data_IF_469904963602
#
_entry.id   IF_469904963602
#
_cell.length_a   1.000
_cell.length_b   1.000
_cell.length_c   1.000
_cell.angle_alpha   90.00
_cell.angle_beta   90.00
_cell.angle_gamma   90.00
#
_symmetry.space_group_name_H-M   'P 1'
#
loop_
_entity.id
_entity.type
_entity.pdbx_description
1 polymer ?
#
# COMPACT_ATOMS: atom_id res chain seq x y z
N UNK A 1 -29.95 -20.17 19.54
CA UNK A 1 -28.07 -19.16 19.47
C UNK A 1 -27.32 -20.56 18.94
N UNK A 2 -27.23 -20.81 17.76
CA UNK A 2 -26.39 -21.80 17.41
C UNK A 2 -25.01 -20.70 17.31
N UNK A 3 -23.44 -21.09 17.51
CA UNK A 3 -22.40 -20.68 17.25
C UNK A 3 -22.11 -21.25 15.89
N UNK A 4 -22.74 -19.64 14.98
CA UNK A 4 -21.65 -19.69 13.67
C UNK A 4 -20.10 -19.59 13.73
N UNK A 5 -19.48 -20.34 14.20
CA UNK A 5 -18.31 -20.69 14.69
C UNK A 5 -17.85 -20.57 12.86
N UNK A 6 -17.26 -19.19 12.04
CA UNK A 6 -16.71 -19.62 10.71
C UNK A 6 -15.50 -19.63 11.02
N UNK A 7 -15.40 -20.58 10.67
CA UNK A 7 -14.08 -21.88 10.77
C UNK A 7 -14.03 -21.60 8.61
N UNK A 8 -13.47 -20.04 8.57
CA UNK A 8 -12.59 -20.06 7.22
C UNK A 8 -11.63 -20.54 6.77
N UNK A 9 -10.97 -20.89 5.68
CA UNK A 9 -10.00 -21.83 5.26
C UNK A 9 -8.87 -21.64 6.11
N UNK A 10 -8.56 -22.60 7.25
CA UNK A 10 -7.36 -22.86 7.94
C UNK A 10 -5.64 -22.53 7.19
N UNK A 11 -5.73 -21.41 7.19
CA UNK A 11 -4.71 -20.79 6.32
C UNK A 11 -3.60 -21.28 7.10
N UNK A 12 -2.56 -21.54 7.37
CA UNK A 12 -1.32 -21.52 8.26
C UNK A 12 -0.29 -20.30 8.52
N UNK A 13 0.16 -19.74 8.98
CA UNK A 13 1.00 -18.68 8.75
C UNK A 13 1.95 -18.97 7.84
N UNK A 14 3.03 -19.97 7.85
CA UNK A 14 3.78 -20.43 6.85
C UNK A 14 3.20 -20.22 5.52
N UNK A 15 1.87 -20.58 5.16
CA UNK A 15 1.13 -21.18 3.64
C UNK A 15 1.19 -19.42 3.45
N UNK A 16 0.29 -18.47 4.43
CA UNK A 16 0.06 -17.68 4.49
C UNK A 16 0.76 -16.26 3.69
N UNK A 17 2.05 -16.82 4.58
CA UNK A 17 3.76 -16.24 3.99
C UNK A 17 3.82 -16.66 2.54
N UNK A 18 3.99 -17.45 2.24
CA UNK A 18 4.32 -17.99 1.04
C UNK A 18 3.53 -17.01 0.14
N UNK A 19 2.29 -17.36 0.28
CA UNK A 19 1.23 -16.90 -0.96
C UNK A 19 1.20 -15.53 -0.64
N UNK A 20 1.21 -14.60 0.24
CA UNK A 20 1.63 -13.27 0.30
C UNK A 20 3.06 -12.87 -0.53
N UNK A 21 4.14 -13.85 -0.49
CA UNK A 21 5.54 -13.31 -1.16
C UNK A 21 5.14 -13.85 -2.62
N UNK A 22 3.96 -14.39 -3.26
CA UNK A 22 3.77 -14.79 -4.59
C UNK A 22 2.61 -13.62 -4.77
N UNK A 23 2.14 -12.73 -4.18
CA UNK A 23 1.20 -11.73 -4.47
C UNK A 23 2.11 -10.44 -4.34
N UNK A 24 2.73 -9.87 -4.12
CA UNK A 24 3.83 -9.12 -3.88
C UNK A 24 5.11 -9.79 -5.07
N UNK A 25 5.36 -10.69 -5.19
CA UNK A 25 5.92 -10.94 -6.35
C UNK A 25 5.26 -11.02 -8.27
N UNK A 26 4.23 -11.30 -7.78
CA UNK A 26 3.49 -10.69 -9.10
C UNK A 26 3.04 -9.44 -9.33
N UNK A 27 2.54 -8.35 -7.86
CA UNK A 27 2.69 -7.08 -7.80
C UNK A 27 3.55 -6.29 -8.64
N UNK A 28 4.82 -7.00 -8.28
CA UNK A 28 6.15 -6.24 -9.04
C UNK A 28 6.61 -6.48 -10.29
N UNK A 29 5.50 -7.56 -11.02
CA UNK A 29 5.87 -7.57 -12.42
C UNK A 29 4.05 -7.19 -12.97
N UNK A 30 3.45 -6.47 -12.27
CA UNK A 30 2.33 -5.62 -12.36
C UNK A 30 1.09 -6.88 -13.22
N UNK A 31 1.18 -7.75 -12.31
CA UNK A 31 0.18 -9.19 -12.75
C UNK A 31 -0.93 -8.79 -11.39
N UNK A 32 -1.73 -7.19 -11.35
CA UNK A 32 -2.73 -7.02 -10.37
C UNK A 32 -3.75 -8.08 -10.24
N UNK A 33 -4.10 -8.81 -11.24
CA UNK A 33 -5.10 -9.49 -11.03
C UNK A 33 -4.88 -10.81 -9.86
N UNK A 34 -3.29 -11.44 -10.74
CA UNK A 34 -2.60 -12.35 -9.79
C UNK A 34 -2.36 -12.34 -8.48
N UNK A 35 -2.01 -10.94 -8.31
CA UNK A 35 -1.65 -10.62 -6.99
C UNK A 35 -2.97 -10.30 -6.25
N UNK A 36 -4.28 -9.68 -6.49
CA UNK A 36 -5.11 -9.88 -6.11
C UNK A 36 -5.92 -10.89 -5.34
N UNK A 37 -6.10 -11.90 -6.59
CA UNK A 37 -6.03 -13.48 -5.72
C UNK A 37 -5.31 -13.63 -4.80
N UNK A 38 -4.49 -13.53 -4.63
CA UNK A 38 -3.58 -13.97 -3.35
C UNK A 38 -3.55 -13.13 -1.94
N UNK A 39 -3.75 -12.21 -2.63
CA UNK A 39 -4.41 -11.27 -1.64
C UNK A 39 -5.68 -11.64 -0.44
N UNK A 40 -6.66 -11.47 -1.38
CA UNK A 40 -8.10 -11.90 -1.34
C UNK A 40 -8.38 -13.16 -0.29
N UNK A 41 -7.45 -14.10 -0.92
CA UNK A 41 -7.02 -15.36 0.05
C UNK A 41 -6.60 -15.43 1.43
N UNK A 42 -5.65 -14.58 1.15
CA UNK A 42 -4.87 -14.38 2.92
C UNK A 42 -5.82 -13.35 3.56
N UNK A 43 -6.47 -12.65 2.85
CA UNK A 43 -7.31 -11.43 3.72
C UNK A 43 -8.63 -12.41 4.13
N UNK A 44 -9.37 -13.16 3.73
CA UNK A 44 -10.52 -14.40 3.96
C UNK A 44 -10.39 -15.05 4.91
N UNK A 45 -8.89 -15.73 4.74
CA UNK A 45 -8.76 -16.58 5.72
C UNK A 45 -8.17 -16.48 7.22
N UNK A 46 -7.68 -15.33 6.98
CA UNK A 46 -6.59 -13.98 8.08
C UNK A 46 -7.17 -13.42 8.74
N UNK A 47 -8.18 -12.95 8.03
CA UNK A 47 -9.30 -11.74 9.10
C UNK A 47 -10.14 -12.35 10.31
N UNK A 48 -9.37 -11.75 11.48
CA UNK A 48 -9.83 -12.01 12.57
C UNK A 48 -8.89 -13.02 13.15
N UNK A 49 -8.09 -13.52 12.60
CA UNK A 49 -7.12 -14.02 13.44
C UNK A 49 -6.33 -13.70 14.69
N UNK A 50 -6.08 -14.32 15.98
CA UNK A 50 -5.76 -13.62 17.20
C UNK A 50 -4.13 -14.47 17.01
N UNK A 51 -3.74 -14.94 16.34
CA UNK A 51 -2.34 -15.86 16.11
C UNK A 51 -1.44 -13.88 15.67
N UNK A 52 -0.70 -13.75 16.67
CA UNK A 52 0.50 -12.87 15.81
C UNK A 52 0.92 -13.20 14.37
N UNK A 53 1.54 -14.65 14.49
CA UNK A 53 2.24 -15.11 12.98
C UNK A 53 1.08 -14.28 11.64
N UNK A 54 -0.18 -14.99 11.86
CA UNK A 54 -1.01 -14.70 11.33
C UNK A 54 -1.90 -13.38 11.02
N UNK A 55 -1.48 -12.23 11.89
CA UNK A 55 -1.98 -11.36 11.68
C UNK A 55 -0.90 -10.38 11.04
N UNK A 56 0.59 -10.86 11.08
CA UNK A 56 1.57 -10.47 10.00
C UNK A 56 1.73 -10.73 8.62
N UNK A 57 1.18 -11.67 8.40
CA UNK A 57 0.15 -11.85 6.99
C UNK A 57 -0.50 -10.96 6.59
N UNK A 58 -1.59 -11.34 7.13
CA UNK A 58 -3.01 -10.52 7.27
C UNK A 58 -2.51 -8.75 7.02
N UNK A 59 -1.67 -8.23 7.74
CA UNK A 59 -1.45 -7.01 7.53
C UNK A 59 -0.51 -6.86 6.12
N UNK A 60 0.07 -7.33 5.97
CA UNK A 60 1.09 -7.58 4.80
C UNK A 60 0.03 -7.61 3.09
N UNK A 61 -0.89 -8.32 3.24
CA UNK A 61 -2.02 -8.78 2.63
C UNK A 61 -2.99 -7.20 2.30
N UNK A 62 -3.23 -6.62 3.30
CA UNK A 62 -3.84 -5.60 3.63
C UNK A 62 -3.25 -4.51 2.90
N UNK A 63 -1.55 -4.46 2.49
CA UNK A 63 -1.00 -3.77 2.27
C UNK A 63 -0.57 -4.40 0.95
N UNK A 64 -0.59 -5.30 -0.16
CA UNK A 64 -0.63 -5.61 -1.27
C UNK A 64 -1.95 -4.97 -1.89
N UNK A 65 -3.51 -5.55 -0.98
CA UNK A 65 -4.63 -4.55 -1.65
C UNK A 65 -4.39 -3.38 -1.91
N UNK A 66 -4.44 -2.96 -0.99
CA UNK A 66 -3.99 -1.37 -0.79
C UNK A 66 -3.27 -0.93 -1.62
N UNK A 67 -2.12 -1.34 -2.31
CA UNK A 67 -1.14 -1.44 -3.50
C UNK A 67 -1.88 -1.27 -4.75
N UNK A 68 -2.47 -2.53 -4.94
CA UNK A 68 -3.98 -2.93 -6.01
C UNK A 68 -4.49 -1.41 -6.44
N UNK A 69 -5.40 -1.24 -5.15
CA UNK A 69 -6.30 -0.22 -4.72
C UNK A 69 -5.54 1.39 -6.15
N UNK A 70 -4.34 1.24 -4.98
CA UNK A 70 -3.79 2.43 -5.81
C UNK A 70 -3.46 2.29 -7.32
N UNK A 71 -2.78 1.51 -7.60
CA UNK A 71 -2.51 1.42 -9.28
C UNK A 71 -3.77 1.41 -10.00
N UNK A 72 -5.08 0.95 -9.16
CA UNK A 72 -6.50 0.80 -10.27
C UNK A 72 -6.64 2.25 -10.45
N UNK A 73 -6.57 3.04 -9.00
CA UNK A 73 -6.93 4.49 -8.63
C UNK A 73 -5.72 5.70 -9.82
N UNK A 74 -4.59 4.55 -9.99
CA UNK A 74 -3.83 5.69 -10.56
C UNK A 74 -3.87 5.71 -12.34
N UNK A 75 -4.68 4.21 -13.00
CA UNK A 75 -4.49 3.60 -14.13
C UNK A 75 -6.19 4.85 -14.57
N UNK A 76 -6.95 4.40 -13.81
CA UNK A 76 -8.33 5.42 -13.69
C UNK A 76 -7.94 6.61 -14.26
N UNK A 77 -7.28 7.22 -13.21
CA UNK A 77 -6.59 8.81 -14.07
C UNK A 77 -5.30 8.95 -14.83
N UNK A 78 -4.79 8.02 -15.64
CA UNK A 78 -4.30 8.24 -16.97
C UNK A 78 -5.25 7.67 -17.90
N UNK A 79 -5.77 7.35 -17.77
CA UNK A 79 -7.17 7.04 -19.42
C UNK A 79 -7.80 7.83 -19.55
N UNK A 80 -7.79 9.53 -18.50
CA UNK A 80 -8.41 10.54 -19.11
C UNK A 80 -7.05 12.07 -18.96
N UNK A 81 -7.66 12.18 -19.94
CA UNK A 81 -6.27 13.88 -20.56
C UNK A 81 -6.91 15.01 -19.66
N UNK A 82 -7.98 15.08 -19.58
CA UNK A 82 -8.69 16.30 -18.55
C UNK A 82 -9.57 15.71 -17.45
N UNK A 83 -9.44 15.53 -16.41
CA UNK A 83 -10.03 15.00 -15.16
C UNK A 83 -11.45 16.31 -15.16
N UNK A 84 -12.89 15.61 -15.19
CA UNK A 84 -14.00 16.23 -14.85
C UNK A 84 -14.05 15.60 -13.47
N UNK A 85 -15.59 16.42 -13.12
CA UNK A 85 -15.84 16.09 -11.57
C UNK A 85 -15.98 14.63 -11.04
N UNK A 86 -16.45 13.88 -12.23
CA UNK A 86 -16.71 12.60 -11.85
C UNK A 86 -15.39 11.27 -12.27
N UNK A 87 -14.30 12.00 -12.99
CA UNK A 87 -13.22 11.34 -12.79
C UNK A 87 -12.83 11.37 -11.67
N UNK A 88 -12.43 12.74 -11.48
CA UNK A 88 -11.79 13.05 -9.69
C UNK A 88 -12.30 12.58 -8.63
N UNK A 89 -13.34 12.96 -8.68
CA UNK A 89 -14.10 11.88 -7.44
C UNK A 89 -14.17 10.39 -7.18
N UNK A 90 -13.89 9.80 -8.65
CA UNK A 90 -13.57 8.32 -8.41
C UNK A 90 -11.96 8.30 -8.59
N UNK A 91 -11.21 8.88 -9.25
CA UNK A 91 -9.79 8.77 -8.62
C UNK A 91 -9.58 9.02 -7.30
N UNK A 92 -10.03 10.22 -6.91
CA UNK A 92 -9.79 10.04 -4.79
C UNK A 92 -10.65 8.99 -4.50
N UNK A 93 -11.53 8.52 -4.53
CA UNK A 93 -12.50 7.47 -4.26
C UNK A 93 -11.48 6.62 -3.64
N UNK A 94 -11.00 5.79 -4.74
CA UNK A 94 -9.89 4.79 -5.02
C UNK A 94 -9.21 5.16 -4.03
N UNK A 95 -8.27 6.52 -4.24
CA UNK A 95 -6.85 6.57 -2.93
C UNK A 95 -7.53 6.03 -1.95
N UNK A 96 -8.65 6.87 -1.53
CA UNK A 96 -9.15 6.50 0.09
C UNK A 96 -9.57 5.07 0.35
N UNK A 97 -9.86 4.21 -1.07
CA UNK A 97 -9.99 3.00 -0.56
C UNK A 97 -8.76 2.28 0.11
N UNK A 98 -7.75 2.46 -0.56
CA UNK A 98 -5.77 2.38 -0.68
C UNK A 98 -5.88 2.59 1.31
N UNK A 99 -6.10 4.18 1.06
CA UNK A 99 -5.62 4.49 2.55
C UNK A 99 -6.33 3.41 3.80
N UNK A 100 -7.53 3.31 3.61
CA UNK A 100 -8.12 2.64 4.40
C UNK A 100 -7.34 1.03 4.43
N UNK A 101 -6.98 0.72 3.48
CA UNK A 101 -6.42 -0.33 4.02
C UNK A 101 -4.90 -0.37 4.39
N UNK A 102 -4.44 0.59 4.08
CA UNK A 102 -2.98 1.26 4.67
C UNK A 102 -3.19 1.00 6.14
N UNK A 103 -4.27 2.11 6.84
CA UNK A 103 -4.28 2.13 8.08
C UNK A 103 -4.81 0.87 8.63
N UNK A 104 -5.43 0.21 8.37
CA UNK A 104 -5.84 -1.42 8.89
C UNK A 104 -4.21 -2.01 8.90
N UNK A 105 -3.40 -2.10 7.63
CA UNK A 105 -2.38 -2.76 7.84
C UNK A 105 -1.42 -2.31 9.06
N UNK A 106 -1.36 -0.95 8.78
CA UNK A 106 -0.80 -0.41 10.40
C UNK A 106 -0.66 -1.23 11.35
N UNK A 107 -2.59 -0.71 11.69
CA UNK A 107 -2.95 -0.96 12.98
C UNK A 107 -2.39 -2.23 13.77
N UNK A 108 -2.19 -3.37 12.63
CA UNK A 108 -1.94 -4.74 13.30
C UNK A 108 -0.96 -5.01 12.73
N UNK A 109 0.22 -4.51 11.49
CA UNK A 109 1.70 -5.01 11.99
C UNK A 109 2.09 -4.55 12.86
N UNK A 110 3.21 -6.08 13.50
CA UNK A 110 3.79 -5.60 14.49
C UNK A 110 5.16 -6.02 14.01
N UNK A 111 5.40 -6.39 12.74
CA UNK A 111 7.08 -6.50 12.09
C UNK A 111 7.54 -5.04 11.69
N UNK A 112 8.34 -4.32 12.24
CA UNK A 112 9.36 -3.06 11.76
C UNK A 112 9.30 -2.74 10.47
N UNK A 113 9.95 -4.47 9.67
CA UNK A 113 10.44 -4.31 8.20
C UNK A 113 9.27 -4.35 7.21
N UNK A 114 7.88 -4.50 7.51
CA UNK A 114 7.21 -4.40 6.65
C UNK A 114 6.12 -3.61 6.59
N UNK A 115 6.05 -2.96 8.05
CA UNK A 115 5.24 -1.70 8.48
C UNK A 115 6.17 -0.41 7.33
N UNK A 116 7.37 -0.38 7.34
CA UNK A 116 7.81 0.84 6.16
C UNK A 116 7.51 0.41 4.89
N UNK A 117 7.06 -0.21 4.58
CA UNK A 117 6.41 -0.46 3.07
C UNK A 117 5.06 0.07 2.99
N UNK A 118 4.49 0.03 4.30
CA UNK A 118 2.94 0.17 4.31
C UNK A 118 3.06 1.81 4.40
N UNK A 119 4.15 2.10 5.17
CA UNK A 119 4.19 3.54 5.46
C UNK A 119 4.39 4.35 4.32
N UNK A 120 5.52 3.64 3.16
CA UNK A 120 5.74 4.38 2.21
C UNK A 120 4.62 4.40 1.67
N UNK A 121 3.99 3.64 1.17
CA UNK A 121 2.51 3.43 0.09
C UNK A 121 1.34 4.48 0.87
N UNK A 122 1.17 4.35 1.58
CA UNK A 122 0.20 5.00 2.66
C UNK A 122 0.42 6.79 2.52
N UNK A 123 2.48 6.78 2.66
CA UNK A 123 2.13 8.36 1.95
C UNK A 123 2.44 8.72 0.64
N UNK A 124 2.43 8.06 -0.11
CA UNK A 124 2.30 8.22 -1.46
C UNK A 124 1.13 8.51 -1.88
N UNK A 125 0.51 7.67 -1.36
CA UNK A 125 -1.50 8.11 -1.36
C UNK A 125 -2.09 9.21 -1.10
N UNK A 126 -1.20 9.65 0.25
CA UNK A 126 -1.62 10.57 0.77
C UNK A 126 -1.24 11.83 0.17
N UNK A 127 0.01 11.77 -0.87
CA UNK A 127 0.79 13.47 -1.31
C UNK A 127 -0.15 13.23 -2.65
N UNK A 128 -0.78 12.09 -3.42
CA UNK A 128 -1.39 12.10 -4.26
C UNK A 128 -3.47 12.93 -4.37
N UNK A 129 -3.54 12.65 -2.72
CA UNK A 129 -4.88 13.62 -2.55
C UNK A 129 -4.57 14.66 -2.00
N UNK A 130 -3.65 15.63 -2.28
CA UNK A 130 -3.25 16.68 -1.93
C UNK A 130 -2.65 17.06 0.31
N UNK A 131 -2.62 15.87 0.84
CA UNK A 131 -2.38 15.88 2.28
C UNK A 131 -1.26 16.12 2.45
N UNK A 132 -0.40 17.15 2.12
CA UNK A 132 1.10 16.83 1.61
C UNK A 132 1.59 16.91 3.46
N UNK A 133 0.91 17.47 4.23
CA UNK A 133 1.61 17.90 5.53
C UNK A 133 1.51 16.26 6.16
N UNK A 134 0.69 15.21 6.76
CA UNK A 134 0.80 14.12 6.75
C UNK A 134 1.60 13.52 6.05
N UNK A 135 1.36 13.38 4.64
CA UNK A 135 2.83 12.45 3.88
C UNK A 135 4.50 13.16 4.18
N UNK A 136 4.26 14.74 4.70
CA UNK A 136 5.73 15.01 4.94
C UNK A 136 6.21 14.09 6.24
N UNK A 137 5.14 14.44 7.02
CA UNK A 137 5.55 13.54 8.79
C UNK A 137 5.98 12.16 8.46
N UNK A 138 5.26 11.46 7.45
CA UNK A 138 5.44 9.87 7.36
C UNK A 138 6.70 9.64 6.64
N UNK A 139 7.17 10.17 5.02
CA UNK A 139 8.23 10.31 4.60
C UNK A 139 9.47 10.76 5.55
N UNK A 140 9.61 11.92 6.02
CA UNK A 140 10.57 12.25 6.95
C UNK A 140 11.09 11.16 7.96
N UNK A 141 10.25 10.00 8.48
CA UNK A 141 10.27 9.19 9.64
C UNK A 141 10.66 8.03 8.76
N UNK A 142 9.97 7.36 7.23
CA UNK A 142 10.59 6.61 6.99
C UNK A 142 12.42 6.44 6.07
N UNK A 143 12.50 8.23 5.22
CA UNK A 143 13.93 8.30 5.22
C UNK A 143 14.71 8.52 6.21
N UNK A 144 14.71 9.00 6.97
CA UNK A 144 15.44 8.97 8.65
C UNK A 144 15.72 7.11 9.07
N UNK A 145 14.80 6.79 8.96
CA UNK A 145 14.81 4.76 8.67
C UNK A 145 15.55 4.26 7.66
N UNK A 146 15.15 4.55 6.97
CA UNK A 146 15.33 3.37 5.29
C UNK A 146 16.41 4.05 4.54
N UNK A 147 16.88 5.18 4.91
CA UNK A 147 17.79 6.18 4.84
C UNK A 147 17.66 5.92 2.73
N UNK A 148 18.85 6.00 2.17
CA UNK A 148 18.50 5.60 0.55
C UNK A 148 18.05 4.63 -0.44
N UNK A 149 17.71 3.54 0.37
CA UNK A 149 16.80 2.68 0.14
C UNK A 149 15.57 3.17 -0.17
N UNK A 150 14.81 3.90 1.30
CA UNK A 150 13.74 3.74 0.89
C UNK A 150 13.07 5.23 0.13
N UNK A 151 13.99 5.87 0.09
CA UNK A 151 14.05 6.74 -0.92
C UNK A 151 13.70 6.74 -2.43
N UNK A 152 14.58 5.86 -2.84
CA UNK A 152 14.84 5.17 -4.12
C UNK A 152 13.50 4.19 -4.78
N UNK A 153 12.90 3.42 -3.47
CA UNK A 153 11.90 2.40 -3.52
C UNK A 153 10.75 3.48 -3.89
N UNK A 154 10.58 4.95 -3.11
CA UNK A 154 9.60 5.84 -3.56
C UNK A 154 9.27 6.32 -4.87
N UNK A 155 10.70 6.30 -5.05
CA UNK A 155 11.22 7.35 -6.40
C UNK A 155 10.80 6.08 -7.75
N UNK A 156 10.85 5.36 -7.26
CA UNK A 156 10.43 3.81 -8.13
C UNK A 156 8.59 3.12 -8.45
N UNK A 157 8.30 4.29 -7.50
CA UNK A 157 6.83 3.82 -7.04
C UNK A 157 5.81 4.76 -8.29
N UNK A 158 6.76 6.01 -8.62
CA UNK A 158 5.84 7.75 -8.71
C UNK A 158 6.30 7.01 -10.23
N UNK A 159 7.43 5.86 -11.01
CA UNK A 159 6.94 5.38 -12.55
C UNK A 159 6.05 4.26 -12.50
N UNK A 160 5.24 3.91 -11.66
CA UNK A 160 4.56 2.65 -12.22
C UNK A 160 2.94 3.20 -12.39
N UNK A 161 2.53 3.02 -13.42
CA UNK A 161 1.44 3.49 -13.76
C UNK A 161 1.52 5.36 -13.68
N UNK A 162 2.17 6.02 -14.69
CA UNK A 162 2.61 7.69 -13.87
C UNK A 162 1.96 8.18 -14.62
N UNK A 163 1.03 9.34 -13.96
CA UNK A 163 0.45 10.31 -14.28
C UNK A 163 0.79 11.55 -13.73
N UNK A 164 -0.11 12.82 -14.28
CA UNK A 164 0.61 13.76 -14.32
C UNK A 164 1.17 14.64 -12.93
N UNK A 165 0.42 14.38 -11.25
CA UNK A 165 0.38 14.33 -10.20
C UNK A 165 1.82 13.80 -9.74
N UNK A 166 2.27 12.85 -10.36
CA UNK A 166 3.30 12.50 -9.83
C UNK A 166 4.68 13.25 -10.03
N UNK A 167 4.38 14.38 -11.05
CA UNK A 167 5.45 15.52 -10.69
C UNK A 167 5.21 16.11 -9.17
N UNK A 168 4.14 16.74 -8.36
CA UNK A 168 4.32 16.99 -7.64
C UNK A 168 4.99 15.82 -6.29
N UNK A 169 4.80 14.91 -6.31
CA UNK A 169 5.00 13.50 -5.61
C UNK A 169 6.61 13.71 -5.39
N UNK A 170 7.55 13.74 -7.31
CA UNK A 170 9.07 13.67 -6.73
C UNK A 170 8.98 14.95 -6.32
N UNK A 171 8.91 15.98 -6.70
CA UNK A 171 9.39 17.20 -5.62
C UNK A 171 9.28 17.01 -4.25
N UNK A 172 7.92 16.61 -3.57
CA UNK A 172 7.57 16.20 -2.12
C UNK A 172 8.94 14.79 -1.86
N UNK A 173 9.47 14.11 -2.43
CA UNK A 173 10.19 12.97 -1.92
C UNK A 173 11.52 13.89 -2.49
N UNK A 174 12.03 14.62 -3.09
CA UNK A 174 13.55 15.11 -3.39
C UNK A 174 13.56 16.18 -2.22
N UNK A 175 12.56 17.11 -1.58
CA UNK A 175 12.46 17.74 -0.42
C UNK A 175 12.72 17.44 0.70
N UNK A 176 12.17 16.15 0.91
CA UNK A 176 11.71 15.54 2.05
C UNK A 176 13.10 14.26 2.24
N UNK A 177 13.94 14.15 0.89
CA UNK A 177 15.74 13.45 0.76
C UNK A 177 16.55 14.46 1.70
N UNK A 178 16.13 15.64 1.03
CA UNK A 178 17.43 16.62 1.43
C UNK A 178 17.40 16.86 2.91
N UNK A 179 15.96 17.44 3.49
CA UNK A 179 15.41 17.28 4.78
C UNK A 179 16.06 16.86 5.86
N UNK A 180 16.26 15.30 5.80
CA UNK A 180 16.59 14.52 6.18
C UNK A 180 18.21 13.97 6.07
N UNK A 181 18.98 14.88 5.87
CA UNK A 181 20.25 14.80 5.78
C UNK A 181 21.15 14.00 4.52
N UNK A 182 20.03 13.87 3.24
CA UNK A 182 20.35 12.87 2.10
C UNK A 182 21.08 13.82 1.10
N UNK A 183 22.44 12.93 0.87
CA UNK A 183 23.21 14.12 -0.08
C UNK A 183 22.74 13.41 -1.90
#
# INVERSE_FOLDING_TARGET
MSDDADDGPELTPEVAERQVDRGMARAARMDLDGALADFVTVETALRFSADPAARVQWARALNGLGFIELMDSKESRAAVEDLDEAAERAYRWGLKQALARFDHALAIQADPRYRGYVEGNKAYALALLGQEGAARDMLRRLFAAGGRAAYDGQMRDTERHPIPEDRAVRRLLDEMWRETGGA
#
